data_IF_862543820720
#
_entry.id   IF_862543820720
#
_cell.length_a   1.000
_cell.length_b   1.000
_cell.length_c   1.000
_cell.angle_alpha   90.00
_cell.angle_beta   90.00
_cell.angle_gamma   90.00
#
_symmetry.space_group_name_H-M   'P 1'
#
loop_
_entity.id
_entity.type
_entity.pdbx_description
1 polymer ?
#
# COMPACT_ATOMS: atom_id res chain seq x y z
N UNK A 1 -12.67 22.08 -38.14
CA UNK A 1 -12.08 21.46 -37.04
C UNK A 1 -13.22 21.77 -36.10
N UNK A 2 -14.37 20.27 -36.29
CA UNK A 2 -15.19 20.12 -34.89
C UNK A 2 -14.34 19.82 -33.65
N UNK A 3 -14.83 20.56 -32.68
CA UNK A 3 -14.78 20.02 -31.38
C UNK A 3 -15.37 18.82 -31.06
N UNK A 4 -14.71 18.18 -31.17
CA UNK A 4 -15.65 16.47 -30.57
C UNK A 4 -15.80 16.71 -28.95
N UNK A 5 -16.80 16.75 -29.12
CA UNK A 5 -17.37 17.47 -27.86
C UNK A 5 -17.35 15.89 -26.28
N UNK A 6 -16.18 15.76 -25.60
CA UNK A 6 -16.12 14.85 -24.80
C UNK A 6 -17.27 14.03 -24.08
N UNK A 7 -17.40 13.10 -24.07
CA UNK A 7 -18.47 12.39 -23.83
C UNK A 7 -19.34 12.75 -23.04
N UNK A 8 -20.36 13.67 -22.47
CA UNK A 8 -20.79 13.75 -21.21
C UNK A 8 -20.66 12.94 -20.11
N UNK A 9 -20.21 11.84 -20.36
CA UNK A 9 -20.49 10.88 -19.07
C UNK A 9 -18.96 11.35 -18.43
N UNK A 10 -18.02 11.68 -19.23
CA UNK A 10 -16.91 11.80 -18.76
C UNK A 10 -16.54 12.77 -17.75
N UNK A 11 -17.25 14.33 -18.09
CA UNK A 11 -17.32 15.21 -17.43
C UNK A 11 -18.35 14.95 -15.88
N UNK A 12 -19.56 14.30 -16.38
CA UNK A 12 -20.46 13.82 -14.98
C UNK A 12 -19.95 12.92 -13.98
N UNK A 13 -18.48 11.83 -14.37
CA UNK A 13 -18.04 11.32 -13.85
C UNK A 13 -16.93 12.15 -12.77
N UNK A 14 -16.50 12.91 -13.20
CA UNK A 14 -15.08 13.98 -13.40
C UNK A 14 -15.62 14.94 -11.99
N UNK A 15 -16.83 15.67 -12.49
CA UNK A 15 -17.67 16.66 -11.66
C UNK A 15 -18.55 16.10 -10.42
N UNK A 16 -18.83 15.07 -10.71
CA UNK A 16 -19.66 14.90 -9.23
C UNK A 16 -18.89 13.23 -8.81
N UNK A 17 -19.38 12.27 -9.51
CA UNK A 17 -18.62 10.58 -8.78
C UNK A 17 -17.63 10.83 -8.01
N UNK A 18 -16.33 11.53 -8.92
CA UNK A 18 -14.89 10.92 -8.42
C UNK A 18 -14.77 11.02 -7.16
N UNK A 19 -15.38 12.57 -6.58
CA UNK A 19 -15.18 12.87 -5.67
C UNK A 19 -15.45 12.11 -4.13
N UNK A 20 -16.48 11.67 -4.58
CA UNK A 20 -17.49 11.15 -3.54
C UNK A 20 -17.04 9.76 -3.45
N UNK A 21 -16.31 8.73 -4.92
CA UNK A 21 -15.18 7.57 -4.78
C UNK A 21 -14.43 7.69 -3.85
N UNK A 22 -13.71 8.78 -4.27
CA UNK A 22 -12.52 8.89 -4.12
C UNK A 22 -12.65 8.80 -2.11
N UNK A 23 -13.51 9.70 -1.65
CA UNK A 23 -14.10 9.84 -0.48
C UNK A 23 -14.31 8.94 0.40
N UNK A 24 -14.87 8.28 -0.08
CA UNK A 24 -15.63 6.38 0.34
C UNK A 24 -14.57 5.87 0.83
N UNK A 25 -13.76 5.53 -0.34
CA UNK A 25 -12.32 5.05 -0.49
C UNK A 25 -10.90 5.16 0.59
N UNK A 26 -11.18 6.36 0.88
CA UNK A 26 -10.24 6.76 1.71
C UNK A 26 -10.70 6.33 3.23
N UNK A 27 -12.06 6.66 3.57
CA UNK A 27 -12.52 6.27 4.81
C UNK A 27 -13.08 4.99 5.01
N UNK A 28 -12.87 3.67 4.03
CA UNK A 28 -13.08 2.91 4.21
C UNK A 28 -11.52 2.09 4.32
N UNK A 29 -10.36 2.89 3.48
CA UNK A 29 -8.79 2.14 3.86
C UNK A 29 -8.33 2.83 5.05
N UNK A 30 -8.97 3.68 5.60
CA UNK A 30 -8.39 4.09 7.15
C UNK A 30 -9.22 3.01 8.36
N UNK A 31 -10.15 2.78 7.98
CA UNK A 31 -10.59 1.71 9.08
C UNK A 31 -10.24 0.37 8.38
N UNK A 32 -10.06 0.16 7.85
CA UNK A 32 -9.56 -1.53 7.11
C UNK A 32 -8.09 -1.66 7.40
N UNK A 33 -7.24 -0.63 7.24
CA UNK A 33 -5.83 -0.38 8.11
C UNK A 33 -5.75 -0.41 9.32
N UNK A 34 -6.58 0.08 10.11
CA UNK A 34 -6.66 0.46 11.52
C UNK A 34 -6.76 -0.64 12.12
N UNK A 35 -8.23 -1.30 11.22
CA UNK A 35 -8.71 -3.21 12.17
C UNK A 35 -7.00 -3.75 11.53
N UNK A 36 -6.67 -3.94 10.77
CA UNK A 36 -5.51 -4.80 10.12
C UNK A 36 -4.21 -4.56 11.21
N UNK A 37 -3.61 -2.97 11.65
CA UNK A 37 -3.32 -2.85 12.61
C UNK A 37 -3.38 -2.85 13.84
N UNK A 38 -4.40 -3.34 14.34
CA UNK A 38 -4.87 -3.44 15.82
C UNK A 38 -4.89 -5.32 15.65
N UNK A 39 -5.09 -6.00 14.77
CA UNK A 39 -5.02 -7.28 14.98
C UNK A 39 -3.37 -7.60 14.20
N UNK A 40 -2.50 -6.96 14.11
CA UNK A 40 -1.25 -7.14 14.03
C UNK A 40 -0.12 -6.98 15.22
N UNK A 41 -0.47 -5.65 15.88
CA UNK A 41 -0.34 -5.37 16.88
C UNK A 41 -0.72 -6.58 18.16
N UNK A 42 -2.10 -6.82 18.17
CA UNK A 42 -2.15 -8.18 18.45
C UNK A 42 -1.65 -9.36 18.49
N UNK A 43 -1.20 -9.93 17.18
CA UNK A 43 -0.58 -11.08 16.87
C UNK A 43 0.87 -10.99 17.32
N UNK A 44 1.65 -10.22 16.68
CA UNK A 44 3.14 -9.92 16.45
C UNK A 44 4.10 -10.39 18.47
N UNK A 45 4.57 -11.02 18.29
CA UNK A 45 5.90 -11.52 19.03
C UNK A 45 6.76 -10.29 19.05
N UNK A 46 7.43 -10.29 20.03
CA UNK A 46 7.56 -8.74 20.53
C UNK A 46 8.99 -8.20 19.65
N UNK A 47 9.71 -8.90 18.84
CA UNK A 47 10.85 -8.60 17.85
C UNK A 47 9.88 -8.42 16.41
N UNK A 48 9.11 -8.83 16.27
CA UNK A 48 8.85 -8.93 14.70
C UNK A 48 7.22 -7.71 14.51
N UNK A 49 7.45 -6.90 15.49
CA UNK A 49 5.97 -6.18 15.38
C UNK A 49 6.25 -4.59 14.36
N UNK A 50 7.18 -4.40 14.72
CA UNK A 50 7.37 -2.83 13.49
C UNK A 50 8.21 -3.18 12.51
N UNK A 51 8.20 -4.05 11.86
CA UNK A 51 8.47 -4.41 10.20
C UNK A 51 7.79 -3.94 9.44
N UNK A 52 8.52 -3.90 8.19
CA UNK A 52 8.01 -2.92 6.87
C UNK A 52 6.47 -3.23 6.76
N UNK A 53 5.67 -4.64 7.24
CA UNK A 53 4.10 -4.48 6.81
C UNK A 53 3.58 -3.76 8.19
N UNK A 54 4.44 -3.19 9.01
CA UNK A 54 3.32 -2.29 9.92
C UNK A 54 3.36 -0.54 9.59
N UNK A 55 4.73 -0.67 8.94
CA UNK A 55 4.46 0.94 8.34
C UNK A 55 4.19 0.87 6.81
N UNK A 56 3.61 -0.54 6.30
CA UNK A 56 2.78 -0.37 5.00
C UNK A 56 1.54 0.26 5.53
N UNK A 57 1.26 -0.54 6.92
CA UNK A 57 -0.69 -0.03 7.06
C UNK A 57 -0.72 1.14 7.67
N UNK A 58 0.13 1.77 8.56
CA UNK A 58 0.28 3.30 8.63
C UNK A 58 0.38 4.01 7.78
N UNK A 59 0.97 4.01 6.60
CA UNK A 59 1.34 4.83 5.08
C UNK A 59 0.09 4.88 5.24
N UNK A 60 -0.98 3.35 4.85
CA UNK A 60 -2.38 3.58 4.33
C UNK A 60 -3.27 4.34 5.09
N UNK A 61 -3.17 4.28 6.35
CA UNK A 61 -4.06 5.30 7.41
C UNK A 61 -3.51 6.89 6.82
N UNK A 62 -2.08 7.05 6.74
CA UNK A 62 -1.82 8.07 6.37
C UNK A 62 -1.87 8.98 4.67
N UNK A 63 -2.18 7.77 3.90
CA UNK A 63 -2.78 8.26 2.24
C UNK A 63 -4.26 8.62 2.98
N UNK A 64 -5.29 7.82 3.46
CA UNK A 64 -6.34 8.36 3.36
C UNK A 64 -6.87 9.58 3.82
N UNK A 65 -5.93 9.92 5.32
CA UNK A 65 -5.97 10.98 6.22
C UNK A 65 -5.30 12.44 5.31
N UNK A 66 -4.15 12.26 4.73
CA UNK A 66 -3.57 13.22 3.92
C UNK A 66 -4.62 13.76 2.84
N UNK A 67 -5.13 12.58 2.08
CA UNK A 67 -6.21 13.32 1.25
C UNK A 67 -7.21 13.58 1.35
N UNK A 68 -8.20 13.51 2.72
CA UNK A 68 -9.86 13.90 3.03
C UNK A 68 -9.65 15.23 2.41
N UNK A 69 -8.89 16.32 3.27
CA UNK A 69 -9.12 17.65 3.37
C UNK A 69 -8.82 17.88 1.65
N UNK A 70 -8.57 17.57 1.05
CA UNK A 70 -8.27 17.35 -0.42
C UNK A 70 -10.40 17.34 -0.99
N UNK A 71 -10.41 15.99 -0.65
CA UNK A 71 -11.48 15.48 -0.98
C UNK A 71 -12.75 16.51 -0.36
N UNK A 72 -12.69 16.89 1.00
CA UNK A 72 -13.62 18.12 0.99
C UNK A 72 -13.68 19.22 0.30
N UNK A 73 -12.86 19.86 -0.01
CA UNK A 73 -12.35 20.93 -0.56
C UNK A 73 -13.07 20.27 -1.95
N UNK A 74 -12.77 19.45 -2.68
CA UNK A 74 -13.72 19.13 -3.77
C UNK A 74 -14.79 19.26 -3.82
N UNK A 75 -15.51 18.55 -2.91
CA UNK A 75 -17.07 18.33 -2.92
C UNK A 75 -17.57 19.54 -2.60
N UNK A 76 -17.08 20.65 -2.28
CA UNK A 76 -17.70 21.95 -1.99
C UNK A 76 -18.13 22.26 -3.51
N UNK A 77 -19.25 23.18 -3.77
CA UNK A 77 -19.85 23.78 -4.95
C UNK A 77 -18.60 24.94 -5.10
N UNK A 78 -18.54 25.14 -6.78
CA UNK A 78 -17.19 25.73 -6.96
C UNK A 78 -17.47 26.96 -6.80
N UNK A 79 -18.91 27.76 -6.91
CA UNK A 79 -18.61 29.08 -6.18
C UNK A 79 -18.62 29.38 -5.12
N UNK A 80 -18.72 28.48 -4.07
CA UNK A 80 -18.61 28.66 -2.53
C UNK A 80 -16.66 28.61 -2.54
N UNK A 81 -16.22 27.29 -3.11
CA UNK A 81 -15.05 27.16 -3.29
C UNK A 81 -13.91 27.82 -3.83
N UNK A 82 -14.71 28.71 -4.54
CA UNK A 82 -13.83 30.28 -5.38
C UNK A 82 -13.84 31.60 -4.36
N UNK A 83 -14.75 31.54 -3.58
CA UNK A 83 -14.97 32.18 -2.39
C UNK A 83 -13.59 31.79 -1.27
N UNK A 84 -13.58 30.53 -0.97
CA UNK A 84 -12.71 30.09 -0.05
C UNK A 84 -11.08 30.31 -0.17
N UNK A 85 -10.78 29.82 -1.63
CA UNK A 85 -9.66 30.24 -2.50
C UNK A 85 -9.35 31.39 -2.82
N UNK A 86 -9.61 32.56 -2.87
CA UNK A 86 -10.12 33.93 -2.81
C UNK A 86 -9.26 34.77 -1.31
N UNK A 87 -9.88 33.68 -0.43
CA UNK A 87 -9.65 33.73 0.87
C UNK A 87 -8.13 33.52 1.55
N UNK A 88 -8.00 32.09 1.55
CA UNK A 88 -6.91 31.14 1.65
C UNK A 88 -6.31 30.28 0.93
N UNK A 89 -5.57 31.43 -0.54
CA UNK A 89 -4.89 30.16 -1.77
C UNK A 89 -4.38 29.28 -1.11
N UNK A 90 -3.95 29.16 0.26
CA UNK A 90 -2.94 27.58 0.87
C UNK A 90 -4.02 26.54 0.64
N UNK A 91 -5.46 26.54 0.82
CA UNK A 91 -5.96 25.92 0.85
C UNK A 91 -6.03 25.39 -0.59
N UNK A 92 -6.11 26.04 -2.10
CA UNK A 92 -5.98 25.80 -3.31
C UNK A 92 -4.68 24.48 -3.29
N UNK A 93 -3.85 25.24 -3.03
CA UNK A 93 -2.62 24.47 -2.90
C UNK A 93 -2.64 23.03 -2.35
N UNK A 94 -3.15 23.28 -1.03
CA UNK A 94 -3.62 21.88 -0.40
C UNK A 94 -4.23 21.23 -1.00
N UNK A 95 -5.30 21.58 -1.72
CA UNK A 95 -6.60 20.36 -2.58
C UNK A 95 -5.44 20.17 -3.80
N UNK A 96 -4.35 20.82 -4.06
CA UNK A 96 -4.15 20.61 -5.35
C UNK A 96 -2.93 19.30 -5.22
N UNK A 97 -2.17 19.54 -4.30
CA UNK A 97 -0.55 18.62 -3.58
C UNK A 97 -0.94 17.57 -2.70
N UNK A 98 -1.82 17.59 -1.89
CA UNK A 98 -2.34 16.17 -0.84
C UNK A 98 -2.17 14.80 -1.84
N UNK A 99 -3.19 14.98 -2.54
CA UNK A 99 -3.67 13.51 -3.82
C UNK A 99 -2.24 13.17 -4.63
N UNK A 100 -1.13 14.08 -4.85
CA UNK A 100 0.29 13.53 -5.17
C UNK A 100 1.23 12.91 -3.87
N UNK A 101 1.18 13.69 -3.33
CA UNK A 101 1.72 13.67 -2.19
C UNK A 101 1.38 12.39 -1.38
N UNK A 102 -0.01 11.93 -0.89
CA UNK A 102 -0.06 10.48 -0.15
C UNK A 102 -0.07 9.25 -1.60
N UNK A 103 -0.26 9.94 -2.65
CA UNK A 103 0.77 8.50 -3.66
C UNK A 103 1.70 8.61 -3.60
N UNK A 104 2.86 9.83 -3.62
CA UNK A 104 4.50 9.68 -2.96
C UNK A 104 4.75 9.03 -1.62
N UNK A 105 3.72 8.78 -0.70
CA UNK A 105 4.59 8.27 0.56
C UNK A 105 3.98 6.51 0.21
N UNK A 106 3.03 6.18 -0.43
CA UNK A 106 2.66 4.87 -0.98
C UNK A 106 3.39 4.09 -1.46
N UNK A 107 3.89 4.72 -2.55
CA UNK A 107 4.60 4.75 -3.66
C UNK A 107 6.47 4.46 -2.99
N UNK A 108 6.73 5.31 -2.24
CA UNK A 108 7.96 4.87 -1.34
C UNK A 108 7.94 3.60 -0.67
N UNK A 109 6.59 3.54 0.07
CA UNK A 109 6.29 2.29 1.23
C UNK A 109 6.53 1.24 0.19
N UNK A 110 5.91 1.01 -0.51
CA UNK A 110 5.79 0.09 -1.22
C UNK A 110 6.68 -0.15 -2.18
N UNK A 111 8.10 0.58 -2.63
CA UNK A 111 9.17 -0.10 -3.21
C UNK A 111 10.42 -1.01 -1.98
N UNK A 112 10.54 0.24 -0.60
CA UNK A 112 10.82 -0.23 0.67
C UNK A 112 10.29 -1.68 1.30
N UNK A 113 9.10 -2.04 0.88
CA UNK A 113 8.35 -2.96 1.34
C UNK A 113 9.17 -4.13 0.03
N UNK A 114 8.97 -4.14 -0.85
CA UNK A 114 9.18 -4.57 -2.36
C UNK A 114 11.13 -4.95 -1.62
N UNK A 115 11.58 -4.31 -1.74
CA UNK A 115 13.31 -4.54 -1.25
C UNK A 115 13.22 -5.36 -0.01
N UNK A 116 12.63 -4.92 1.05
CA UNK A 116 12.47 -5.53 1.97
C UNK A 116 12.65 -7.37 1.33
N UNK A 117 11.27 -7.59 1.14
CA UNK A 117 10.67 -8.96 0.95
C UNK A 117 12.07 -9.59 0.04
N UNK A 118 12.53 -9.11 -1.34
CA UNK A 118 13.73 -8.90 -1.69
C UNK A 118 15.15 -9.70 -1.16
N UNK A 119 15.62 -8.90 -0.14
CA UNK A 119 16.83 -8.90 1.09
C UNK A 119 16.53 -10.29 1.77
N UNK A 120 15.51 -10.37 2.00
CA UNK A 120 15.02 -11.45 2.72
C UNK A 120 15.12 -12.80 1.88
N UNK A 121 14.62 -12.89 0.78
CA UNK A 121 14.81 -13.87 -0.11
C UNK A 121 16.38 -14.11 -1.03
N UNK A 122 17.21 -13.57 -0.37
CA UNK A 122 18.20 -13.39 -0.78
C UNK A 122 19.28 -13.52 0.30
N UNK A 123 19.23 -12.96 1.20
CA UNK A 123 20.11 -12.93 2.79
C UNK A 123 19.76 -13.78 4.10
N UNK A 124 19.09 -14.92 3.27
CA UNK A 124 18.33 -15.72 4.28
C UNK A 124 19.16 -15.93 6.30
N UNK A 125 20.71 -15.89 5.71
CA UNK A 125 21.61 -16.11 7.28
C UNK A 125 21.28 -15.15 8.42
N UNK A 126 21.83 -13.81 7.94
CA UNK A 126 21.53 -12.74 9.07
C UNK A 126 20.60 -11.43 8.88
N UNK A 127 19.54 -11.87 8.00
CA UNK A 127 18.49 -10.84 8.01
C UNK A 127 17.79 -10.51 9.19
N UNK A 128 17.64 -11.48 10.12
CA UNK A 128 17.13 -11.95 11.28
C UNK A 128 17.95 -11.61 12.29
N UNK A 129 19.51 -11.12 12.01
CA UNK A 129 20.06 -10.53 13.38
C UNK A 129 20.19 -9.25 13.27
N UNK A 130 20.38 -8.26 11.95
CA UNK A 130 20.63 -7.06 12.21
C UNK A 130 19.51 -6.31 11.89
N UNK A 131 17.75 -7.32 12.17
CA UNK A 131 16.69 -6.53 12.73
C UNK A 131 16.88 -5.69 11.11
N UNK A 132 16.91 -5.82 9.93
CA UNK A 132 16.97 -5.24 8.96
C UNK A 132 15.65 -4.76 7.97
N UNK A 133 14.45 -5.23 8.30
CA UNK A 133 12.85 -4.75 8.52
C UNK A 133 12.84 -3.14 9.21
N UNK A 134 13.15 -3.53 10.98
CA UNK A 134 13.36 -2.16 11.44
C UNK A 134 13.62 -1.30 10.78
N UNK A 135 15.00 -1.26 10.64
CA UNK A 135 15.93 -0.34 10.12
C UNK A 135 15.29 0.48 8.67
N UNK A 136 14.33 -0.29 7.85
CA UNK A 136 13.65 -0.37 6.55
C UNK A 136 12.58 0.62 6.85
N UNK A 137 11.67 0.08 8.14
CA UNK A 137 10.59 0.76 8.58
C UNK A 137 11.02 2.36 8.84
N UNK A 138 12.05 2.30 9.75
CA UNK A 138 12.48 3.72 10.27
C UNK A 138 12.92 4.49 9.10
N UNK A 139 13.43 4.13 7.84
CA UNK A 139 13.82 5.09 7.05
C UNK A 139 12.55 5.12 6.72
N UNK A 140 11.67 4.54 5.66
CA UNK A 140 10.76 4.85 5.42
C UNK A 140 9.57 5.67 5.99
N UNK A 141 9.42 5.50 7.30
CA UNK A 141 8.91 6.80 8.27
C UNK A 141 9.20 8.20 8.49
N UNK A 142 11.04 8.03 8.83
CA UNK A 142 11.42 9.11 8.34
C UNK A 142 11.79 9.91 7.12
N UNK A 143 11.42 9.31 5.80
CA UNK A 143 11.18 9.57 4.36
C UNK A 143 10.15 10.58 4.32
N UNK A 144 9.06 9.58 4.74
CA UNK A 144 7.54 10.03 4.28
C UNK A 144 7.32 10.87 5.38
N UNK A 145 7.79 11.22 6.47
CA UNK A 145 7.79 12.24 7.27
C UNK A 145 8.57 13.53 7.08
N UNK A 146 9.96 13.50 6.39
CA UNK A 146 10.18 14.60 5.94
C UNK A 146 9.71 15.08 4.59
N UNK A 147 9.02 14.45 3.79
CA UNK A 147 8.96 14.53 2.57
C UNK A 147 7.12 15.37 2.82
N UNK A 148 6.22 14.81 3.76
CA UNK A 148 5.20 15.56 4.65
C UNK A 148 5.38 17.05 4.78
N UNK A 149 6.30 17.19 5.50
CA UNK A 149 6.44 18.17 6.20
C UNK A 149 7.08 19.38 5.20
N UNK A 150 8.21 19.20 4.69
CA UNK A 150 8.73 19.74 3.45
C UNK A 150 7.34 20.07 2.45
N UNK A 151 6.54 19.62 2.23
CA UNK A 151 5.87 19.81 1.25
C UNK A 151 4.45 20.52 1.78
N UNK A 152 3.96 20.78 2.88
CA UNK A 152 2.95 21.63 3.29
C UNK A 152 3.58 22.80 4.14
N UNK A 153 5.32 23.20 4.21
CA UNK A 153 6.22 23.82 4.64
C UNK A 153 5.78 25.42 3.75
N UNK A 154 6.63 24.12 2.63
CA UNK A 154 6.03 25.09 1.30
C UNK A 154 5.07 25.71 1.09
N UNK A 155 3.64 24.66 1.33
CA UNK A 155 2.63 25.42 1.23
C UNK A 155 1.80 26.87 2.03
N UNK A 156 2.18 26.38 3.30
CA UNK A 156 2.50 27.31 4.39
C UNK A 156 3.47 28.64 4.08
N UNK A 157 4.62 28.29 3.60
CA UNK A 157 4.83 29.88 3.64
C UNK A 157 5.30 30.15 2.13
N UNK A 158 4.75 29.63 1.05
CA UNK A 158 5.54 30.18 -0.18
C UNK A 158 3.92 30.24 -0.77
N UNK A 159 2.46 30.10 -0.21
CA UNK A 159 1.09 29.96 -0.85
C UNK A 159 0.53 30.38 -1.47
N UNK A 160 1.52 31.98 -2.38
CA UNK A 160 1.57 32.51 -3.70
C UNK A 160 2.39 32.73 -4.81
N UNK A 161 4.00 31.56 -4.21
CA UNK A 161 4.99 31.80 -5.11
C UNK A 161 5.20 30.76 -6.47
N UNK A 162 5.65 31.11 -7.24
CA UNK A 162 5.79 29.74 -8.02
C UNK A 162 6.56 29.03 -7.60
N UNK A 163 7.06 28.69 -6.47
CA UNK A 163 8.13 27.92 -5.63
C UNK A 163 6.45 27.01 -5.28
N UNK A 164 5.85 27.24 -5.56
CA UNK A 164 4.70 26.00 -4.76
C UNK A 164 4.09 25.48 -6.13
N UNK A 165 3.85 25.94 -7.10
CA UNK A 165 3.63 25.23 -8.98
C UNK A 165 5.09 24.42 -9.34
N UNK A 166 6.07 25.08 -9.15
CA UNK A 166 7.00 24.28 -9.45
C UNK A 166 7.22 22.80 -8.20
N UNK A 167 6.87 22.99 -7.45
CA UNK A 167 6.91 22.68 -6.29
C UNK A 167 6.13 21.19 -6.80
N UNK A 168 4.99 21.39 -6.75
CA UNK A 168 3.74 20.37 -7.41
C UNK A 168 4.07 19.90 -8.81
N UNK A 169 4.39 20.39 -9.83
CA UNK A 169 5.02 20.43 -11.05
C UNK A 169 5.93 19.14 -11.27
N UNK A 170 6.97 19.53 -10.18
CA UNK A 170 8.23 18.42 -9.23
C UNK A 170 7.60 17.24 -8.94
N UNK A 171 6.58 17.19 -8.17
CA UNK A 171 6.17 15.91 -7.19
C UNK A 171 5.53 15.37 -8.31
N UNK A 172 4.19 15.96 -9.27
CA UNK A 172 3.56 15.42 -9.66
C UNK A 172 4.12 14.26 -11.10
N UNK A 173 5.29 15.40 -12.04
CA UNK A 173 5.95 14.56 -13.08
C UNK A 173 7.22 14.24 -13.25
N UNK A 174 7.90 14.57 -12.09
CA UNK A 174 9.30 13.65 -11.79
C UNK A 174 9.10 12.98 -10.40
N UNK A 175 9.04 13.35 -9.76
CA UNK A 175 9.16 12.75 -8.12
C UNK A 175 8.11 11.38 -8.35
N UNK A 176 7.33 11.21 -8.17
CA UNK A 176 5.98 10.05 -8.55
C UNK A 176 6.10 9.63 -9.58
N UNK A 177 6.77 10.13 -11.26
CA UNK A 177 6.79 8.75 -11.85
C UNK A 177 8.30 7.85 -11.28
N UNK A 178 9.68 8.93 -10.97
CA UNK A 178 10.64 8.13 -10.82
C UNK A 178 10.10 6.85 -10.11
N UNK A 179 9.59 7.35 -8.75
CA UNK A 179 9.09 6.27 -7.48
C UNK A 179 8.74 5.03 -8.39
N UNK A 180 7.41 5.55 -9.14
CA UNK A 180 6.71 4.18 -9.82
C UNK A 180 7.39 3.01 -10.40
N UNK A 181 8.28 4.17 -10.90
CA UNK A 181 9.36 3.18 -11.94
C UNK A 181 10.56 2.36 -11.11
N UNK A 182 10.70 2.58 -10.29
CA UNK A 182 11.86 2.35 -9.25
C UNK A 182 10.96 0.91 -8.55
N UNK A 183 9.83 1.25 -8.02
CA UNK A 183 8.31 0.32 -7.10
C UNK A 183 8.39 -0.51 -7.98
N UNK A 184 8.27 -0.52 -9.58
CA UNK A 184 7.93 -1.35 -10.65
C UNK A 184 9.19 -1.94 -11.17
N UNK A 185 10.40 -1.50 -11.04
CA UNK A 185 11.67 -2.53 -10.93
C UNK A 185 11.96 -3.51 -9.72
N UNK A 186 11.43 -2.81 -8.81
CA UNK A 186 11.96 -3.90 -7.47
C UNK A 186 10.78 -5.01 -7.13
N UNK A 187 9.51 -4.87 -7.79
CA UNK A 187 8.30 -5.74 -8.19
C UNK A 187 8.93 -6.95 -8.37
N UNK A 188 9.42 -6.38 -9.72
CA UNK A 188 10.10 -7.19 -11.47
C UNK A 188 10.82 -8.36 -10.47
N UNK A 189 11.93 -7.21 -10.00
CA UNK A 189 12.85 -8.15 -9.14
C UNK A 189 12.25 -9.32 -8.10
N UNK A 190 11.39 -8.53 -7.14
CA UNK A 190 10.89 -9.27 -5.92
C UNK A 190 9.95 -10.58 -6.87
N UNK A 191 9.19 -10.54 -8.09
CA UNK A 191 8.24 -11.72 -8.77
C UNK A 191 9.48 -12.92 -8.73
N UNK A 192 10.61 -12.33 -9.81
CA UNK A 192 11.69 -13.37 -10.02
C UNK A 192 12.32 -13.96 -9.18
N UNK A 193 12.50 -13.28 -8.00
CA UNK A 193 12.88 -13.64 -6.48
C UNK A 193 12.02 -14.88 -6.15
N UNK A 194 10.68 -14.58 -5.66
CA UNK A 194 9.47 -15.15 -5.17
C UNK A 194 9.43 -16.49 -5.66
N UNK A 195 9.67 -16.67 -7.64
CA UNK A 195 9.17 -17.79 -8.14
C UNK A 195 10.22 -18.24 -7.41
N UNK A 196 11.35 -18.24 -7.71
CA UNK A 196 12.61 -19.31 -7.08
C UNK A 196 12.38 -19.63 -5.85
N UNK A 197 11.99 -18.89 -4.81
CA UNK A 197 11.78 -19.16 -3.30
C UNK A 197 11.14 -19.97 -3.01
N UNK A 198 9.37 -19.93 -4.00
CA UNK A 198 8.10 -20.91 -3.60
C UNK A 198 8.87 -22.18 -4.35
N UNK A 199 9.81 -22.23 -4.94
CA UNK A 199 10.09 -23.69 -5.61
C UNK A 199 11.28 -24.21 -4.30
N UNK A 200 11.73 -23.54 -4.09
CA UNK A 200 12.78 -24.19 -2.59
C UNK A 200 12.24 -24.19 -1.15
N UNK A 201 11.37 -23.42 -0.69
CA UNK A 201 11.15 -23.31 0.61
C UNK A 201 9.98 -23.68 1.06
N UNK A 202 9.09 -24.46 0.54
CA UNK A 202 7.43 -24.88 0.79
C UNK A 202 7.06 -25.31 2.14
N UNK A 203 7.80 -25.21 2.87
CA UNK A 203 7.44 -25.62 4.68
C UNK A 203 7.59 -24.94 5.78
N UNK A 204 8.87 -24.07 5.74
CA UNK A 204 9.22 -23.77 7.28
C UNK A 204 8.93 -22.60 7.87
N UNK A 205 7.44 -21.44 7.22
CA UNK A 205 7.64 -20.06 7.38
C UNK A 205 6.22 -19.58 6.94
N UNK A 206 5.35 -19.48 7.83
CA UNK A 206 4.14 -19.36 7.28
C UNK A 206 3.88 -17.75 7.06
N UNK A 207 4.28 -17.17 8.28
CA UNK A 207 4.60 -15.56 8.28
C UNK A 207 5.10 -14.76 7.20
N UNK A 208 6.53 -15.39 6.87
CA UNK A 208 7.16 -15.02 5.40
C UNK A 208 6.10 -15.18 4.47
N UNK A 209 5.76 -16.51 4.13
CA UNK A 209 4.78 -16.60 3.13
C UNK A 209 3.30 -15.91 3.01
N UNK A 210 2.92 -15.14 4.27
CA UNK A 210 1.67 -14.37 4.21
C UNK A 210 2.33 -12.61 3.69
N UNK A 211 2.87 -12.83 4.05
CA UNK A 211 4.08 -11.30 3.91
C UNK A 211 4.24 -11.23 2.33
N UNK A 212 4.98 -11.93 1.85
CA UNK A 212 4.96 -12.00 0.47
C UNK A 212 3.56 -12.08 -0.42
N UNK A 213 2.73 -13.05 -0.32
CA UNK A 213 1.29 -13.07 -0.81
C UNK A 213 0.64 -11.17 -1.01
N UNK A 214 1.07 -10.73 0.59
CA UNK A 214 0.60 -9.57 0.33
C UNK A 214 1.19 -8.51 -0.72
N UNK A 215 2.78 -8.44 -0.39
CA UNK A 215 3.83 -7.73 -1.52
C UNK A 215 3.07 -8.21 -3.20
N UNK A 216 2.69 -9.54 -3.51
CA UNK A 216 2.58 -9.68 -4.48
C UNK A 216 1.12 -9.35 -5.09
N UNK A 217 0.15 -9.72 -4.12
CA UNK A 217 -0.82 -8.85 -4.88
C UNK A 217 -0.67 -7.14 -4.98
N UNK A 218 -0.24 -6.26 -3.98
CA UNK A 218 -0.03 -4.93 -4.41
C UNK A 218 0.83 -4.90 -5.46
N UNK A 219 1.82 -5.57 -5.78
CA UNK A 219 2.27 -5.56 -6.48
C UNK A 219 1.72 -5.89 -7.83
N UNK A 220 0.47 -6.28 -7.79
CA UNK A 220 -0.24 -6.73 -9.09
C UNK A 220 -0.92 -5.47 -9.32
N UNK A 221 -1.70 -4.80 -8.28
CA UNK A 221 -3.24 -3.97 -8.10
C UNK A 221 -1.69 -2.88 -8.74
N UNK A 222 -0.90 -2.16 -8.31
CA UNK A 222 -0.09 -0.91 -8.43
C UNK A 222 0.22 -0.64 -9.71
N UNK A 223 0.62 -2.29 -10.38
CA UNK A 223 1.07 -2.19 -11.36
C UNK A 223 0.47 -2.39 -12.44
N UNK A 224 -1.05 -2.77 -12.62
CA UNK A 224 -2.30 -2.41 -13.35
C UNK A 224 -2.88 -1.53 -13.30
N UNK A 225 -3.20 -0.69 -12.10
CA UNK A 225 -4.17 0.11 -11.58
C UNK A 225 -3.21 1.66 -11.74
N UNK A 226 -1.59 1.52 -11.56
CA UNK A 226 -1.10 2.55 -11.22
C UNK A 226 -0.11 3.03 -12.18
N UNK A 227 1.08 2.24 -12.91
CA UNK A 227 1.89 2.13 -13.45
C UNK A 227 1.63 1.88 -15.03
N UNK A 228 1.01 1.30 -15.59
CA UNK A 228 0.19 1.19 -16.73
C UNK A 228 -0.26 2.00 -17.00
N UNK A 229 -1.60 2.68 -16.63
CA UNK A 229 -2.30 3.90 -16.47
C UNK A 229 -1.12 4.76 -16.74
N UNK A 230 -0.15 5.43 -16.29
CA UNK A 230 0.57 6.29 -16.17
C UNK A 230 1.37 6.32 -16.90
N UNK A 231 2.13 4.99 -17.53
CA UNK A 231 3.14 4.85 -18.88
C UNK A 231 1.63 4.84 -20.50
N UNK A 232 1.00 4.62 -19.86
CA UNK A 232 -0.15 4.82 -21.20
C UNK A 232 -0.40 6.51 -21.24
N UNK A 233 -0.25 7.15 -20.41
CA UNK A 233 -0.67 8.56 -20.52
C UNK A 233 0.61 8.96 -20.66
N UNK A 234 2.06 8.80 -20.20
CA UNK A 234 3.22 9.56 -20.43
C UNK A 234 3.45 8.68 -22.31
N UNK A 235 3.29 7.80 -22.52
CA UNK A 235 3.29 7.56 -23.92
C UNK A 235 2.06 8.27 -24.94
N UNK A 236 1.22 8.56 -24.29
CA UNK A 236 0.25 9.41 -25.06
C UNK A 236 0.93 11.19 -25.41
N UNK A 237 1.49 11.67 -24.21
CA UNK A 237 2.15 12.51 -24.77
C UNK A 237 3.13 12.84 -25.29
N UNK A 238 4.36 11.73 -25.14
CA UNK A 238 5.73 12.10 -25.79
C UNK A 238 5.55 11.65 -27.03
N UNK A 239 4.36 10.80 -27.33
CA UNK A 239 4.59 10.34 -29.11
C UNK A 239 3.87 11.46 -29.97
N UNK A 240 4.00 11.29 -31.04
CA UNK A 240 2.92 11.81 -32.37
C UNK A 240 1.79 11.17 -32.15
N UNK A 241 2.02 9.83 -32.36
CA UNK A 241 0.22 8.48 -32.04
C UNK A 241 -0.33 9.33 -31.28
N UNK A 242 0.34 9.12 -29.98
CA UNK A 242 -0.01 9.25 -28.79
C UNK A 242 -1.49 10.74 -28.30
N UNK A 243 -0.67 11.86 -29.40
CA UNK A 243 -1.73 12.94 -29.31
C UNK A 243 -2.71 12.56 -30.09
N UNK A 244 -2.61 12.23 -30.98
CA UNK A 244 -4.16 11.86 -31.92
C UNK A 244 -5.09 10.85 -31.28
N UNK A 245 -4.50 9.86 -30.79
CA UNK A 245 -5.88 9.12 -30.23
C UNK A 245 -6.25 9.20 -29.15
N UNK A 246 -7.21 10.12 -28.89
CA UNK A 246 -7.99 10.63 -28.19
C UNK A 246 -8.59 10.02 -26.64
N UNK A 247 -9.02 8.75 -27.26
CA UNK A 247 -8.99 7.86 -25.85
C UNK A 247 -7.94 8.15 -24.21
N UNK A 248 -6.29 8.42 -25.09
CA UNK A 248 -5.19 8.33 -23.89
C UNK A 248 -4.88 9.67 -23.29
N UNK A 249 -6.03 10.26 -23.91
CA UNK A 249 -6.12 11.36 -22.81
C UNK A 249 -7.16 11.79 -21.78
N UNK A 250 -8.01 10.27 -21.88
CA UNK A 250 -9.35 10.60 -20.83
C UNK A 250 -9.17 9.26 -19.58
N UNK A 251 -7.50 9.04 -20.18
CA UNK A 251 -6.74 7.68 -18.69
C UNK A 251 -5.93 8.85 -17.61
N UNK A 252 -5.25 10.00 -17.95
CA UNK A 252 -5.33 10.76 -16.49
C UNK A 252 -6.18 10.83 -15.85
N UNK A 253 -7.65 11.25 -16.31
CA UNK A 253 -8.94 11.49 -15.34
C UNK A 253 -8.53 10.48 -14.53
N UNK A 254 -8.90 9.41 -14.54
CA UNK A 254 -8.94 8.12 -14.12
C UNK A 254 -7.25 7.62 -12.96
N UNK A 255 -6.55 8.36 -13.03
CA UNK A 255 -5.32 7.81 -12.33
C UNK A 255 -5.15 8.41 -10.98
N UNK A 256 -5.90 9.37 -10.62
CA UNK A 256 -6.07 9.12 -9.05
C UNK A 256 -6.92 8.29 -8.51
N UNK A 257 -8.01 8.14 -8.88
CA UNK A 257 -9.33 7.22 -8.44
C UNK A 257 -9.05 5.28 -8.66
N UNK A 258 -8.16 5.06 -9.94
CA UNK A 258 -7.50 4.04 -9.75
C UNK A 258 -6.28 3.60 -8.84
N UNK A 259 -5.24 4.57 -8.41
CA UNK A 259 -4.80 4.43 -7.59
C UNK A 259 -5.11 4.53 -5.97
N UNK A 260 -6.67 5.07 -5.67
CA UNK A 260 -7.45 5.02 -4.34
C UNK A 260 -7.95 3.57 -4.93
N UNK A 261 -8.14 2.63 -5.97
CA UNK A 261 -8.92 1.77 -5.96
C UNK A 261 -7.82 0.47 -5.81
N UNK A 262 -6.33 0.68 -5.81
CA UNK A 262 -5.43 -0.13 -5.65
C UNK A 262 -4.96 0.04 -4.25
N UNK A 263 -5.15 0.67 -3.47
CA UNK A 263 -4.90 0.94 -1.80
C UNK A 263 -5.86 0.19 -1.62
N UNK A 264 -7.07 0.52 -1.35
CA UNK A 264 -8.24 0.06 -1.29
C UNK A 264 -8.16 -1.42 -1.52
N UNK A 265 -7.78 -2.22 -2.65
CA UNK A 265 -8.15 -3.68 -2.82
C UNK A 265 -6.62 -4.23 -2.23
N UNK A 266 -5.48 -3.54 -2.37
CA UNK A 266 -4.44 -3.84 -1.01
C UNK A 266 -4.86 -3.76 0.07
N UNK A 267 -5.30 -3.12 1.00
CA UNK A 267 -5.98 -2.94 1.82
C UNK A 267 -6.69 -4.31 2.36
N UNK A 268 -8.11 -4.41 1.57
CA UNK A 268 -9.10 -5.41 1.89
C UNK A 268 -8.22 -6.78 1.69
N UNK A 269 -7.45 -6.99 0.68
CA UNK A 269 -6.34 -8.30 0.93
C UNK A 269 -5.84 -8.39 2.00
N UNK A 270 -5.12 -7.36 2.71
CA UNK A 270 -4.16 -7.12 3.49
C UNK A 270 -4.47 -7.83 4.82
N UNK A 271 -6.26 -7.48 5.00
CA UNK A 271 -6.89 -7.53 5.92
C UNK A 271 -7.18 -9.38 6.25
N UNK A 272 -7.50 -9.59 5.17
CA UNK A 272 -7.94 -10.76 4.79
C UNK A 272 -7.07 -11.60 5.15
N UNK A 273 -5.99 -11.53 4.66
CA UNK A 273 -4.51 -12.49 5.16
C UNK A 273 -4.40 -12.47 6.69
N UNK A 274 -4.53 -11.10 7.06
CA UNK A 274 -3.87 -11.39 8.54
C UNK A 274 -5.23 -11.82 9.59
N UNK A 275 -6.42 -11.42 8.90
CA UNK A 275 -7.60 -12.21 10.03
C UNK A 275 -6.94 -13.66 10.47
N UNK A 276 -7.28 -13.96 12.03
CA UNK A 276 -6.79 -15.38 11.87
C UNK A 276 -7.67 -16.44 11.67
N UNK A 277 -7.33 -17.27 10.89
CA UNK A 277 -7.89 -18.58 10.31
C UNK A 277 -8.27 -19.26 11.56
N UNK A 278 -9.70 -19.30 12.01
CA UNK A 278 -9.76 -20.33 13.10
C UNK A 278 -9.54 -21.47 13.04
N UNK A 279 -8.10 -22.16 13.79
CA UNK A 279 -7.61 -23.18 13.39
C UNK A 279 -9.06 -24.27 13.96
N UNK A 280 -9.86 -24.82 13.14
CA UNK A 280 -10.70 -26.00 13.38
C UNK A 280 -9.74 -27.01 14.04
N UNK A 281 -9.80 -27.28 15.07
CA UNK A 281 -9.42 -27.66 16.29
C UNK A 281 -9.65 -29.36 15.34
N UNK A 282 -8.88 -30.34 14.86
CA UNK A 282 -9.07 -31.09 14.58
C UNK A 282 -8.99 -31.66 15.62
N UNK A 283 -9.91 -32.45 16.59
CA UNK A 283 -10.44 -33.22 17.30
C UNK A 283 -10.01 -34.62 16.74
N UNK A 284 -8.08 -35.14 17.02
CA UNK A 284 -8.02 -36.26 16.62
C UNK A 284 -8.32 -37.33 17.77
N UNK A 285 -9.97 -38.02 17.48
CA UNK A 285 -10.42 -39.03 18.00
C UNK A 285 -9.79 -40.10 18.18
N UNK A 286 -8.48 -40.18 19.59
CA UNK A 286 -7.48 -41.03 19.78
C UNK A 286 -8.69 -42.45 20.10
N UNK A 287 -9.05 -43.16 18.92
CA UNK A 287 -9.79 -44.08 19.16
C UNK A 287 -8.78 -45.36 19.94
N UNK A 288 -9.01 -45.60 21.28
CA UNK A 288 -8.17 -45.83 21.88
C UNK A 288 -8.79 -47.84 21.74
N UNK A 289 -7.91 -48.12 20.66
CA UNK A 289 -7.61 -49.49 20.80
C UNK A 289 -7.18 -49.95 21.34
N UNK A 290 -7.65 -50.45 22.93
CA UNK A 290 -7.29 -51.07 23.89
C UNK A 290 -6.64 -52.70 23.33
N UNK A 291 -5.81 -52.98 22.99
CA UNK A 291 -4.60 -53.89 22.55
C UNK A 291 -4.12 -54.39 24.07
N UNK A 292 -4.80 -54.66 25.36
CA UNK A 292 -4.18 -55.06 26.11
C UNK A 292 -3.20 -56.91 25.76
N UNK A 293 -1.92 -56.57 25.58
CA UNK A 293 -0.99 -57.51 25.67
C UNK A 293 0.28 -57.19 26.45
N UNK A 294 0.27 -57.71 27.75
CA UNK A 294 1.67 -58.16 28.57
C UNK A 294 3.08 -58.34 27.44
N UNK A 295 3.72 -56.93 27.66
CA UNK A 295 4.94 -57.63 28.53
C UNK A 295 6.17 -56.75 28.90
N UNK A 296 6.86 -57.05 29.65
CA UNK A 296 7.63 -56.49 30.31
C UNK A 296 9.17 -55.77 29.81
N UNK A 297 9.70 -54.84 30.94
CA UNK A 297 10.90 -54.68 30.79
C UNK A 297 11.35 -53.88 29.94
N UNK A 298 11.21 -52.18 29.57
CA UNK A 298 12.52 -51.41 29.35
C UNK A 298 12.19 -50.61 29.93
N UNK A 299 12.83 -49.50 30.97
CA UNK A 299 12.98 -48.43 31.27
C UNK A 299 13.66 -47.35 30.15
N UNK A 300 13.19 -46.41 29.54
CA UNK A 300 13.27 -45.06 29.23
C UNK A 300 13.15 -43.79 29.41
N UNK A 301 13.59 -43.46 29.82
CA UNK A 301 12.92 -41.98 30.53
C UNK A 301 11.97 -41.15 29.68
N UNK A 302 11.03 -40.61 29.94
CA UNK A 302 9.88 -39.91 29.25
C UNK A 302 10.60 -38.68 29.42
N UNK A 303 11.37 -38.47 27.40
CA UNK A 303 11.54 -36.99 27.26
C UNK A 303 10.55 -35.64 27.62
N UNK A 304 10.57 -34.91 28.61
CA UNK A 304 9.65 -33.90 28.72
C UNK A 304 9.32 -33.26 27.56
N UNK A 305 7.76 -33.31 26.80
CA UNK A 305 6.80 -32.92 26.24
C UNK A 305 6.42 -31.16 26.69
N UNK A 306 7.32 -30.32 26.74
CA UNK A 306 7.06 -29.22 26.82
C UNK A 306 5.26 -28.65 25.54
N UNK A 307 4.31 -29.05 26.07
CA UNK A 307 3.19 -28.84 25.60
C UNK A 307 2.77 -27.02 26.05
N UNK A 308 3.42 -26.08 25.95
CA UNK A 308 2.97 -24.53 25.85
C UNK A 308 1.57 -24.23 25.04
N UNK A 309 0.70 -24.38 25.99
CA UNK A 309 -0.62 -23.42 25.46
C UNK A 309 -0.62 -22.89 23.76
N UNK A 310 -2.01 -22.90 23.45
CA UNK A 310 -2.62 -22.49 22.91
C UNK A 310 -4.14 -21.66 23.33
N UNK A 311 -3.99 -20.30 23.91
CA UNK A 311 -4.84 -19.61 24.40
C UNK A 311 -6.66 -19.86 23.17
N UNK A 312 -7.76 -20.14 24.08
CA UNK A 312 -9.09 -19.78 23.77
C UNK A 312 -9.13 -18.32 23.64
N UNK A 313 -9.86 -17.55 22.59
CA UNK A 313 -9.52 -16.04 22.69
C UNK A 313 -8.70 -14.53 23.01
#
# INVERSE_FOLDING_TARGET
MVMAQAPVIVDLFQTYFQHYFDGTCCIIIILLNSISLLIQLRRAVKKTRYGMLFMLLVTFICFGVVNIPSIVLRIVPWDSRRIIFARNPETLWLAAVAPYLSQQIVSISGALLALDRVLIMCLKLNYGRYNCSVILSVISCSVNTVLIIVFFLVIIFAGHSTLVINAHEYLKNCLLSATLVLETTLYFIFLVKFRKYVKKNMGNNQESVQTNQIVFFQAVCHLLLCTVPNAVACFSIMTPIGRTVEWLKHVLIFSEPMYCASVLLTSVFTLYKLTPKKDVVQVVSTSTTSNASSNSNNLKHPKYRNKCYFSVF
#
